data_IF_954619422287
#
_entry.id   IF_954619422287
#
_cell.length_a   1.000
_cell.length_b   1.000
_cell.length_c   1.000
_cell.angle_alpha   90.00
_cell.angle_beta   90.00
_cell.angle_gamma   90.00
#
_symmetry.space_group_name_H-M   'P 1'
#
loop_
_entity.id
_entity.type
_entity.pdbx_description
1 polymer ?
#
# COMPACT_ATOMS: atom_id res chain seq x y z
N UNK A 1 -32.34 20.54 37.95
CA UNK A 1 -32.17 19.41 37.48
C UNK A 1 -31.95 19.44 36.49
N UNK A 2 -30.42 19.07 35.91
CA UNK A 2 -29.53 18.87 34.84
C UNK A 2 -30.34 17.25 34.39
N UNK A 3 -30.33 17.17 33.19
CA UNK A 3 -30.80 15.71 32.19
C UNK A 3 -29.50 15.48 31.76
N UNK A 4 -28.49 14.72 32.35
CA UNK A 4 -27.54 13.81 31.77
C UNK A 4 -28.24 12.72 31.04
N UNK A 5 -28.50 13.34 29.51
CA UNK A 5 -28.78 11.86 28.78
C UNK A 5 -27.12 11.88 28.43
N UNK A 6 -27.31 10.40 29.07
CA UNK A 6 -25.97 9.39 28.21
C UNK A 6 -26.25 9.41 27.10
N UNK A 7 -25.85 10.13 26.24
CA UNK A 7 -25.98 10.33 24.58
C UNK A 7 -25.24 8.85 24.13
N UNK A 8 -25.56 8.64 23.55
CA UNK A 8 -24.71 7.17 22.92
C UNK A 8 -23.89 6.93 21.87
N UNK A 9 -22.90 6.28 22.18
CA UNK A 9 -21.12 6.47 21.38
C UNK A 9 -21.80 6.10 20.39
N UNK A 10 -22.46 6.54 19.02
CA UNK A 10 -22.70 6.88 17.42
C UNK A 10 -21.21 6.37 16.91
N UNK A 11 -21.23 4.98 17.01
CA UNK A 11 -19.93 4.69 15.75
C UNK A 11 -20.51 4.56 14.57
N UNK A 12 -20.16 5.01 13.59
CA UNK A 12 -20.57 4.83 11.96
C UNK A 12 -19.26 4.04 11.27
N UNK A 13 -20.07 3.23 10.27
CA UNK A 13 -19.44 2.51 9.33
C UNK A 13 -18.48 3.87 8.63
N UNK A 14 -17.47 2.65 7.63
CA UNK A 14 -16.35 3.71 6.64
C UNK A 14 -17.75 4.39 5.81
N UNK A 15 -18.79 3.61 5.38
CA UNK A 15 -19.21 3.92 4.34
C UNK A 15 -20.67 5.00 4.37
N UNK A 16 -21.28 5.38 5.95
CA UNK A 16 -21.84 6.13 6.19
C UNK A 16 -21.30 7.40 6.65
N UNK A 17 -20.01 7.32 7.37
CA UNK A 17 -18.78 8.34 7.86
C UNK A 17 -18.26 8.97 6.24
N UNK A 18 -18.35 8.77 5.10
CA UNK A 18 -17.80 8.55 4.07
C UNK A 18 -18.80 9.54 3.26
N UNK A 19 -20.54 9.26 3.33
CA UNK A 19 -21.57 10.24 3.21
C UNK A 19 -21.45 11.36 3.37
N UNK A 20 -21.58 10.84 5.10
CA UNK A 20 -21.52 12.43 5.88
C UNK A 20 -20.91 13.65 5.59
N UNK A 21 -19.55 12.92 5.65
CA UNK A 21 -18.43 14.15 5.03
C UNK A 21 -18.01 14.46 3.94
N UNK A 22 -18.68 14.19 2.76
CA UNK A 22 -18.66 13.67 1.52
C UNK A 22 -16.98 13.79 0.93
N UNK A 23 -16.54 12.61 1.67
CA UNK A 23 -14.95 11.62 1.63
C UNK A 23 -14.56 10.62 1.35
N UNK A 24 -14.57 10.35 0.20
CA UNK A 24 -14.03 9.05 -0.41
C UNK A 24 -13.58 8.07 0.38
N UNK A 25 -14.32 6.49 0.16
CA UNK A 25 -14.12 5.79 1.15
C UNK A 25 -12.65 5.48 1.37
N UNK A 26 -12.03 5.54 0.21
CA UNK A 26 -10.76 5.14 -0.06
C UNK A 26 -9.39 6.29 0.94
N UNK A 27 -9.98 7.38 1.01
CA UNK A 27 -9.54 8.19 1.83
C UNK A 27 -9.27 8.24 2.95
N UNK A 28 -10.65 7.82 3.80
CA UNK A 28 -10.77 6.97 4.77
C UNK A 28 -9.66 6.09 5.28
N UNK A 29 -10.00 4.79 4.93
CA UNK A 29 -9.34 3.56 4.98
C UNK A 29 -7.79 4.37 4.84
N UNK A 30 -7.22 4.87 4.21
CA UNK A 30 -6.01 5.63 4.27
C UNK A 30 -5.47 6.20 5.51
N UNK A 31 -6.60 7.08 5.53
CA UNK A 31 -6.92 8.17 7.20
C UNK A 31 -6.81 6.97 8.50
N UNK A 32 -7.32 5.94 8.48
CA UNK A 32 -7.36 5.38 9.31
C UNK A 32 -5.42 4.34 9.64
N UNK A 33 -5.49 4.09 8.45
CA UNK A 33 -4.44 2.86 8.39
C UNK A 33 -2.93 4.30 8.55
N UNK A 34 -3.09 5.37 8.38
CA UNK A 34 -1.72 6.46 8.69
C UNK A 34 -1.62 6.95 10.11
N UNK A 35 -3.29 6.50 10.94
CA UNK A 35 -3.25 6.80 12.20
C UNK A 35 -3.42 8.39 12.51
N UNK A 36 -4.44 8.92 11.21
CA UNK A 36 -5.54 10.24 11.67
C UNK A 36 -6.65 10.08 11.62
N UNK A 37 -7.18 9.00 11.52
CA UNK A 37 -8.57 8.58 12.14
C UNK A 37 -8.79 7.73 12.97
N UNK A 38 -8.89 7.46 14.36
CA UNK A 38 -9.23 6.68 14.96
C UNK A 38 -10.29 5.82 14.70
N UNK A 39 -10.21 4.19 14.06
CA UNK A 39 -11.15 3.38 14.17
C UNK A 39 -10.90 2.14 15.02
N UNK A 40 -12.21 1.59 15.20
CA UNK A 40 -12.18 -0.17 15.71
C UNK A 40 -12.57 -0.80 15.01
N UNK A 41 -12.26 -1.84 15.19
CA UNK A 41 -12.40 -3.20 13.94
C UNK A 41 -13.50 -4.17 14.71
N UNK A 42 -14.74 -4.31 14.37
CA UNK A 42 -15.54 -4.88 15.02
C UNK A 42 -16.38 -5.96 13.87
N UNK A 43 -16.20 -7.11 13.78
CA UNK A 43 -17.24 -8.34 13.22
C UNK A 43 -16.44 -7.95 11.65
N UNK A 44 -14.97 -7.70 11.46
CA UNK A 44 -14.58 -7.64 10.10
C UNK A 44 -14.69 -6.34 9.76
N UNK A 45 -15.73 -5.46 10.26
CA UNK A 45 -15.52 -4.13 9.59
C UNK A 45 -15.20 -2.85 10.73
N UNK A 46 -14.59 -1.81 10.11
CA UNK A 46 -14.34 -0.48 10.82
C UNK A 46 -15.25 0.12 11.18
N UNK A 47 -15.29 0.83 12.45
CA UNK A 47 -16.20 1.83 12.91
C UNK A 47 -15.56 3.31 13.35
N UNK A 48 -15.66 4.03 13.26
CA UNK A 48 -15.42 5.27 13.51
C UNK A 48 -16.25 5.88 14.58
N UNK A 49 -15.70 6.14 15.50
CA UNK A 49 -16.44 6.88 16.86
C UNK A 49 -16.55 8.40 16.21
N UNK A 50 -18.11 9.08 16.53
CA UNK A 50 -18.42 10.68 16.34
C UNK A 50 -18.59 10.90 17.67
N UNK A 51 -18.04 12.30 18.09
CA UNK A 51 -17.95 12.97 19.03
C UNK A 51 -19.39 13.84 18.88
N UNK A 52 -20.03 14.22 20.29
CA UNK A 52 -21.50 15.03 20.62
C UNK A 52 -21.61 16.24 19.34
N UNK A 53 -20.39 16.66 18.80
CA UNK A 53 -20.57 17.82 18.03
C UNK A 53 -20.43 17.16 16.77
N UNK A 54 -20.17 16.05 15.67
CA UNK A 54 -19.66 15.61 14.92
C UNK A 54 -18.19 16.17 14.73
N UNK A 55 -17.68 16.67 15.31
CA UNK A 55 -16.14 16.56 15.52
C UNK A 55 -15.37 15.66 15.54
N UNK A 56 -14.38 15.41 14.58
CA UNK A 56 -13.55 14.02 14.91
C UNK A 56 -12.68 14.21 15.98
N UNK A 57 -12.53 13.05 16.60
CA UNK A 57 -11.27 13.25 17.27
C UNK A 57 -10.06 12.83 16.74
N UNK A 58 -9.99 14.36 15.71
CA UNK A 58 -8.41 13.78 14.90
C UNK A 58 -7.61 14.38 15.84
N UNK A 59 -6.53 13.89 16.31
CA UNK A 59 -5.04 14.40 17.05
C UNK A 59 -4.27 15.39 16.44
N UNK A 60 -4.63 16.62 16.23
CA UNK A 60 -3.50 17.85 15.47
C UNK A 60 -2.11 16.54 15.78
N UNK A 61 -1.00 16.83 14.23
CA UNK A 61 0.19 15.53 14.85
C UNK A 61 1.02 16.89 15.28
N UNK A 62 0.76 17.41 16.47
CA UNK A 62 1.97 18.68 17.40
C UNK A 62 3.07 17.05 18.03
N UNK A 63 3.96 17.20 17.72
CA UNK A 63 5.01 16.70 18.80
C UNK A 63 5.31 15.50 18.43
N UNK A 64 6.17 15.43 17.30
CA UNK A 64 7.54 14.53 16.79
C UNK A 64 8.47 15.96 16.14
N UNK A 65 8.82 16.61 17.68
CA UNK A 65 10.31 17.08 17.12
C UNK A 65 11.17 16.33 17.29
N UNK A 66 12.38 16.47 16.70
CA UNK A 66 13.73 15.98 17.19
C UNK A 66 14.18 15.42 18.59
N UNK A 67 14.56 14.36 18.14
CA UNK A 67 15.87 13.71 19.73
C UNK A 67 16.94 13.04 19.01
N UNK A 68 17.63 13.25 18.23
CA UNK A 68 19.08 12.85 17.69
C UNK A 68 19.42 13.19 19.29
N UNK A 69 20.12 12.29 19.83
CA UNK A 69 21.38 12.25 21.23
C UNK A 69 21.38 11.26 21.72
N UNK A 70 22.55 10.54 21.86
CA UNK A 70 23.13 9.94 23.04
C UNK A 70 23.09 8.03 23.70
N UNK A 71 23.64 7.31 23.12
CA UNK A 71 24.17 6.51 24.25
C UNK A 71 23.56 5.96 25.02
N UNK A 72 23.65 4.56 25.47
CA UNK A 72 25.13 3.08 25.28
C UNK A 72 24.00 1.63 25.22
N UNK A 73 25.02 0.53 25.26
CA UNK A 73 24.32 -0.51 25.15
C UNK A 73 24.43 -1.50 26.14
N UNK A 74 23.63 -2.19 26.01
CA UNK A 74 23.21 -3.55 27.06
C UNK A 74 23.26 -4.87 26.29
N UNK A 75 23.97 -5.67 26.03
CA UNK A 75 24.08 -7.05 26.00
C UNK A 75 23.23 -7.70 26.51
N UNK A 76 22.40 -8.69 26.03
CA UNK A 76 22.16 -9.95 25.79
C UNK A 76 21.36 -10.67 24.68
N UNK A 77 22.51 -11.50 24.72
CA UNK A 77 22.38 -12.84 24.21
C UNK A 77 21.26 -13.60 24.34
N UNK A 78 20.25 -14.10 23.43
CA UNK A 78 19.75 -15.15 23.22
C UNK A 78 18.99 -15.23 21.60
N UNK A 79 19.89 -16.43 21.15
CA UNK A 79 19.93 -17.18 19.54
C UNK A 79 19.19 -17.92 19.43
N UNK A 80 18.10 -17.23 18.50
CA UNK A 80 17.13 -17.95 17.66
C UNK A 80 17.35 -18.42 16.13
N UNK A 81 17.10 -19.02 15.76
CA UNK A 81 17.64 -19.23 14.18
C UNK A 81 16.97 -18.31 13.03
N UNK A 82 18.22 -18.00 12.53
CA UNK A 82 17.93 -17.40 10.93
C UNK A 82 17.26 -17.41 10.18
N UNK A 83 15.87 -16.48 10.52
CA UNK A 83 14.81 -16.19 8.92
C UNK A 83 15.61 -14.89 8.34
N UNK A 84 16.50 -16.00 7.21
CA UNK A 84 16.88 -15.11 5.83
C UNK A 84 16.04 -14.16 5.64
N UNK A 85 16.33 -12.94 6.17
CA UNK A 85 15.63 -11.46 5.56
C UNK A 85 16.22 -11.45 4.35
N UNK A 86 15.54 -11.35 3.17
CA UNK A 86 15.33 -11.06 1.70
C UNK A 86 15.86 -9.76 1.93
N UNK A 87 16.68 -8.98 2.15
CA UNK A 87 17.62 -7.67 1.72
C UNK A 87 17.26 -7.63 0.19
N UNK A 88 15.79 -7.21 0.44
CA UNK A 88 15.88 -6.43 -1.45
C UNK A 88 16.99 -5.69 -1.65
N UNK A 89 17.61 -6.06 -2.85
CA UNK A 89 18.81 -5.54 -3.05
C UNK A 89 18.26 -4.00 -3.40
N UNK A 90 19.18 -2.63 -2.73
CA UNK A 90 18.46 -1.36 -3.14
C UNK A 90 18.30 -0.93 -4.61
N UNK A 91 17.75 -1.16 -5.41
CA UNK A 91 17.64 -0.71 -6.60
C UNK A 91 17.58 0.85 -6.30
N UNK A 92 18.38 1.43 -6.99
CA UNK A 92 18.34 2.65 -7.30
C UNK A 92 17.66 3.15 -8.54
N UNK A 93 16.68 2.39 -8.71
CA UNK A 93 15.16 2.91 -9.55
C UNK A 93 15.27 4.08 -9.63
N UNK A 94 15.82 4.89 -10.58
CA UNK A 94 15.27 5.93 -11.34
C UNK A 94 13.62 5.75 -11.43
N UNK A 95 12.92 6.28 -10.31
CA UNK A 95 11.64 5.85 -10.60
C UNK A 95 11.12 6.46 -11.84
N UNK A 96 10.29 5.57 -12.78
CA UNK A 96 9.46 5.95 -14.23
C UNK A 96 8.56 6.81 -13.67
N UNK A 97 8.72 8.03 -13.22
CA UNK A 97 7.73 8.63 -12.47
C UNK A 97 8.42 9.79 -13.52
N UNK A 98 9.32 10.41 -14.78
CA UNK A 98 9.60 11.35 -15.64
C UNK A 98 8.80 12.30 -15.43
N UNK A 99 8.66 13.31 -15.10
CA UNK A 99 7.51 14.36 -15.22
C UNK A 99 7.24 14.85 -16.55
N UNK A 100 6.19 14.32 -17.24
CA UNK A 100 5.64 14.17 -18.16
C UNK A 100 4.86 15.40 -18.40
N UNK A 101 4.95 16.67 -17.88
CA UNK A 101 3.75 17.96 -17.77
C UNK A 101 4.94 19.13 -18.30
N UNK A 102 6.48 18.64 -18.73
CA UNK A 102 7.36 19.26 -18.94
C UNK A 102 7.30 19.38 -20.90
N UNK A 103 6.64 20.16 -21.27
CA UNK A 103 7.37 20.02 -23.16
C UNK A 103 8.82 20.25 -23.32
N UNK A 104 9.07 19.51 -24.10
CA UNK A 104 11.00 20.28 -24.80
C UNK A 104 10.84 22.07 -24.06
N UNK A 105 11.88 22.53 -23.85
CA UNK A 105 11.91 23.80 -23.77
C UNK A 105 12.49 24.71 -24.96
N UNK A 106 12.64 24.20 -25.67
CA UNK A 106 12.37 24.65 -27.06
C UNK A 106 11.02 24.56 -27.37
N UNK A 107 9.98 23.80 -27.86
CA UNK A 107 8.51 23.63 -28.01
C UNK A 107 8.04 25.00 -26.92
N UNK A 108 7.98 24.93 -25.46
CA UNK A 108 7.73 26.10 -24.50
C UNK A 108 7.70 27.24 -24.97
N UNK A 109 8.93 27.47 -25.02
CA UNK A 109 9.43 29.05 -25.40
C UNK A 109 8.72 29.67 -26.43
N UNK A 110 9.19 28.37 -28.02
CA UNK A 110 8.25 28.96 -28.72
C UNK A 110 6.46 29.37 -28.74
N UNK A 111 5.88 28.49 -28.28
CA UNK A 111 4.39 28.28 -27.44
C UNK A 111 4.31 29.84 -26.72
N UNK A 112 5.14 30.49 -26.00
CA UNK A 112 5.14 31.32 -24.99
C UNK A 112 5.37 32.99 -26.10
N UNK A 113 6.28 32.39 -26.93
CA UNK A 113 6.72 33.83 -27.71
C UNK A 113 5.91 34.47 -28.91
N UNK A 114 4.70 33.40 -29.18
CA UNK A 114 4.31 33.38 -30.74
C UNK A 114 2.76 34.24 -30.57
N UNK A 115 2.69 35.58 -30.74
CA UNK A 115 1.37 36.14 -31.52
C UNK A 115 1.65 35.45 -33.07
N UNK A 116 2.41 34.67 -33.79
CA UNK A 116 2.48 35.18 -35.42
C UNK A 116 3.71 34.16 -35.65
N UNK A 117 4.53 33.15 -34.73
CA UNK A 117 5.82 32.00 -34.90
C UNK A 117 4.71 30.80 -35.32
N UNK A 118 4.77 30.75 -36.56
CA UNK A 118 4.85 29.26 -37.00
C UNK A 118 5.56 28.51 -36.11
N UNK A 119 5.19 27.12 -35.15
CA UNK A 119 5.77 26.18 -34.21
C UNK A 119 5.82 25.31 -35.85
N UNK A 120 7.26 24.68 -35.92
CA UNK A 120 7.69 23.94 -36.69
C UNK A 120 6.55 22.81 -36.15
N UNK A 121 5.92 22.73 -37.04
CA UNK A 121 5.00 21.02 -37.17
C UNK A 121 5.66 19.69 -36.99
N UNK A 122 6.94 19.73 -37.82
CA UNK A 122 7.59 18.77 -37.51
C UNK A 122 8.52 18.42 -36.65
N UNK A 123 8.94 19.22 -35.52
CA UNK A 123 9.57 19.50 -34.50
C UNK A 123 8.03 18.68 -33.31
N UNK A 124 7.36 19.21 -33.62
CA UNK A 124 6.11 18.99 -32.80
C UNK A 124 5.64 17.44 -33.27
N UNK A 125 5.59 16.92 -34.28
CA UNK A 125 5.24 15.63 -34.69
C UNK A 125 6.17 14.43 -33.97
N UNK A 126 7.28 14.72 -34.25
CA UNK A 126 7.99 14.49 -33.90
C UNK A 126 8.95 13.87 -32.21
N UNK A 127 8.24 15.07 -31.62
CA UNK A 127 8.07 14.72 -30.42
C UNK A 127 7.33 13.89 -29.79
N UNK A 128 5.57 14.08 -30.55
CA UNK A 128 4.84 13.76 -30.29
C UNK A 128 5.22 11.70 -30.49
N UNK A 129 5.48 11.45 -31.58
CA UNK A 129 6.25 9.79 -32.03
C UNK A 129 6.80 9.68 -31.09
N UNK A 130 8.36 10.03 -30.33
CA UNK A 130 9.19 9.50 -29.71
C UNK A 130 8.35 9.92 -28.53
N UNK A 131 7.70 10.51 -27.80
CA UNK A 131 6.44 10.34 -26.65
C UNK A 131 5.32 8.85 -26.44
N UNK A 132 5.00 8.74 -27.63
CA UNK A 132 4.55 7.74 -27.85
C UNK A 132 5.32 6.46 -28.15
N UNK A 133 5.73 6.60 -28.43
CA UNK A 133 6.80 5.14 -28.53
C UNK A 133 7.52 4.66 -27.00
N UNK A 134 7.83 6.13 -26.45
CA UNK A 134 8.41 5.83 -24.83
C UNK A 134 7.52 5.58 -23.94
N UNK A 135 6.11 6.11 -24.44
CA UNK A 135 5.10 5.13 -23.74
C UNK A 135 4.74 3.44 -23.57
N UNK A 136 4.66 3.42 -25.00
CA UNK A 136 4.12 2.09 -24.96
C UNK A 136 5.23 0.94 -24.73
N UNK A 137 6.71 1.45 -24.54
CA UNK A 137 7.76 0.82 -23.96
C UNK A 137 7.93 1.05 -22.31
N UNK A 138 7.55 1.92 -22.00
CA UNK A 138 6.43 1.77 -20.68
C UNK A 138 6.10 0.54 -20.26
N UNK A 139 5.18 0.76 -21.06
CA UNK A 139 3.45 -0.22 -20.21
C UNK A 139 4.12 -1.35 -20.74
N UNK A 140 4.65 -1.60 -22.48
CA UNK A 140 5.34 -3.47 -21.93
C UNK A 140 5.87 -3.95 -20.80
N UNK A 141 7.15 -2.83 -20.54
CA UNK A 141 8.16 -3.18 -19.60
C UNK A 141 7.31 -3.24 -18.15
N UNK A 142 6.07 -2.97 -18.10
CA UNK A 142 4.95 -2.63 -16.85
C UNK A 142 3.99 -4.31 -16.96
N UNK A 143 3.76 -4.41 -18.30
CA UNK A 143 3.26 -5.82 -18.62
C UNK A 143 4.24 -6.42 -18.42
N UNK A 144 5.42 -6.56 -18.71
CA UNK A 144 6.27 -7.74 -18.31
C UNK A 144 6.85 -8.18 -16.91
N UNK A 145 7.14 -7.01 -16.32
CA UNK A 145 7.18 -7.00 -15.06
C UNK A 145 5.82 -7.67 -13.99
N UNK A 146 4.61 -7.04 -14.18
CA UNK A 146 3.54 -7.49 -13.72
C UNK A 146 3.40 -9.00 -13.98
N UNK A 147 3.24 -10.01 -14.94
CA UNK A 147 3.48 -11.20 -15.84
C UNK A 147 4.54 -11.53 -15.12
N UNK A 148 5.97 -11.54 -15.01
CA UNK A 148 6.54 -12.18 -14.41
C UNK A 148 6.55 -12.31 -13.06
N UNK A 149 5.99 -11.25 -11.95
CA UNK A 149 5.62 -11.26 -10.83
C UNK A 149 4.32 -12.11 -10.30
N UNK A 150 3.26 -12.24 -11.01
CA UNK A 150 2.20 -13.34 -11.34
C UNK A 150 2.97 -14.76 -11.46
N UNK A 151 3.86 -14.93 -12.23
CA UNK A 151 4.47 -16.41 -12.42
C UNK A 151 4.96 -16.94 -11.17
N UNK A 152 5.69 -15.81 -10.70
CA UNK A 152 6.46 -16.13 -9.38
C UNK A 152 5.56 -16.90 -7.92
N UNK A 153 4.50 -15.60 -7.75
CA UNK A 153 3.54 -16.27 -6.91
C UNK A 153 2.54 -17.23 -7.04
N UNK A 154 2.39 -17.84 -8.56
CA UNK A 154 1.36 -19.07 -8.89
C UNK A 154 2.38 -20.28 -8.59
N UNK A 155 4.11 -19.78 -8.94
CA UNK A 155 5.19 -20.99 -8.50
C UNK A 155 5.09 -21.60 -7.02
N UNK A 156 4.88 -20.57 -6.31
CA UNK A 156 5.09 -19.98 -4.59
C UNK A 156 3.51 -21.11 -3.98
N UNK A 157 2.84 -20.67 -4.57
CA UNK A 157 1.36 -21.24 -4.47
C UNK A 157 1.43 -23.05 -4.94
N UNK A 158 1.77 -23.31 -6.23
CA UNK A 158 1.92 -24.58 -6.19
C UNK A 158 2.89 -25.35 -5.49
N UNK A 159 3.70 -24.79 -5.15
CA UNK A 159 4.70 -25.30 -3.91
C UNK A 159 4.04 -25.59 -2.42
N UNK A 160 3.78 -24.25 -2.20
CA UNK A 160 3.16 -24.26 -0.82
C UNK A 160 1.59 -25.86 -1.27
N UNK A 161 0.99 -26.18 -1.90
CA UNK A 161 0.13 -26.69 -2.31
C UNK A 161 0.67 -28.19 -2.25
N UNK A 162 1.91 -28.14 -2.63
CA UNK A 162 2.63 -29.70 -2.92
C UNK A 162 3.10 -29.84 -1.27
N UNK A 163 3.72 -28.97 0.07
CA UNK A 163 4.00 -29.07 0.73
C UNK A 163 2.40 -29.29 1.76
N UNK A 164 1.42 -28.81 1.47
CA UNK A 164 0.34 -29.11 2.30
C UNK A 164 -0.12 -30.45 1.81
N UNK A 165 -0.34 -30.80 0.73
CA UNK A 165 -0.53 -32.48 0.62
C UNK A 165 0.22 -33.70 1.31
N UNK A 166 1.87 -32.98 0.73
CA UNK A 166 2.77 -34.03 1.33
C UNK A 166 2.42 -33.91 3.31
N UNK A 167 2.20 -33.04 3.64
CA UNK A 167 1.74 -32.71 5.06
C UNK A 167 0.40 -33.27 5.88
N UNK A 168 -0.07 -33.63 4.75
CA UNK A 168 -2.10 -34.25 4.99
C UNK A 168 -1.59 -35.59 5.21
N UNK A 169 -0.98 -36.29 4.37
CA UNK A 169 -0.38 -37.55 3.87
C UNK A 169 0.47 -38.36 5.44
N UNK A 170 1.13 -37.37 5.91
CA UNK A 170 2.19 -37.74 7.59
C UNK A 170 1.26 -37.88 8.16
N UNK A 171 0.30 -36.74 8.34
CA UNK A 171 -1.01 -36.99 9.09
C UNK A 171 -2.17 -38.08 9.64
N UNK A 172 -1.95 -38.43 7.80
CA UNK A 172 -3.11 -39.64 7.74
C UNK A 172 -2.35 -40.34 7.95
N UNK A 173 -0.88 -41.17 8.10
CA UNK A 173 0.07 -42.05 8.10
C UNK A 173 -0.03 -42.25 9.61
N UNK A 174 0.23 -41.24 10.56
CA UNK A 174 0.08 -40.75 11.98
C UNK A 174 -0.72 -41.15 12.31
N UNK A 175 -2.13 -40.96 12.10
CA UNK A 175 -3.57 -41.54 12.82
C UNK A 175 -3.29 -42.64 12.07
N UNK A 176 -2.86 -43.40 11.00
CA UNK A 176 -3.26 -44.83 11.41
C UNK A 176 -2.30 -45.53 12.03
N UNK A 177 -1.04 -45.23 12.46
CA UNK A 177 0.10 -45.76 13.27
C UNK A 177 -0.69 -45.58 14.54
N UNK A 178 -1.27 -44.91 15.31
CA UNK A 178 -1.85 -43.94 16.10
C UNK A 178 -3.08 -45.69 16.74
N UNK A 179 -4.38 -45.57 15.75
CA UNK A 179 -5.51 -46.41 15.60
C UNK A 179 -4.59 -47.84 15.73
N UNK A 180 -3.42 -48.17 15.12
CA UNK A 180 -2.61 -49.76 15.24
C UNK A 180 -2.38 -49.63 16.87
N UNK A 181 -1.53 -48.75 17.14
CA UNK A 181 -1.08 -49.05 18.73
C UNK A 181 -2.23 -49.15 19.38
N UNK A 182 -3.54 -48.26 19.62
CA UNK A 182 -4.76 -48.14 20.79
C UNK A 182 -5.07 -49.77 20.79
N UNK A 183 -5.31 -50.65 19.19
CA UNK A 183 -6.33 -52.02 19.28
C UNK A 183 -5.11 -53.16 20.07
N UNK A 184 -3.91 -52.93 20.31
CA UNK A 184 -2.76 -53.55 21.30
C UNK A 184 -3.25 -53.48 22.76
#
# INVERSE_FOLDING_TARGET
>A
MLHEGAMADQWLSIVEYARTHAISDMTIRRRIKTGRIKAVLKEGKYYIPIGPNGEIIEETPESYKASASAVSPIAHEVRAPVIQNFTAPEDTGVRPGASFKVLPQSISQNLQRAEHSLVDTNSLLQFCEKTVTRINSIERHLQDSFQARLQTLEAQLRLKDATIGQLKQQVEDLQMLVKLMEKR
#
